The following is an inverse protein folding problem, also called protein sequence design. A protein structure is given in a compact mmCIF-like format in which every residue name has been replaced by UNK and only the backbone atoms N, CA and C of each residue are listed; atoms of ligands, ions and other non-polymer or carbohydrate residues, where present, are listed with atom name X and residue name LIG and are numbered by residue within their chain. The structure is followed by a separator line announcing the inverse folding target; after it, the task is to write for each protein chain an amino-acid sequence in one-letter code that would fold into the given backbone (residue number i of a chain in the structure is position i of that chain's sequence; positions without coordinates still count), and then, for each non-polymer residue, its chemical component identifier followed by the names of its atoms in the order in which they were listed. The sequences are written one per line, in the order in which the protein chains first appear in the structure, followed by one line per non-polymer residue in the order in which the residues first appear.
data_IF_150285241434
#
_entry.id   IF_150285241434
#
_cell.length_a   1.000
_cell.length_b   1.000
_cell.length_c   1.000
_cell.angle_alpha   90.00
_cell.angle_beta   90.00
_cell.angle_gamma   90.00
#
_symmetry.space_group_name_H-M   'P 1'
#
loop_
_entity.id
_entity.type
_entity.pdbx_description
1 polymer ?
#
# COMPACT_ATOMS: atom_id res chain seq x y z
N UNK A 1 -9.49 -10.34 9.59
CA UNK A 1 -9.61 -8.95 9.25
C UNK A 1 -8.00 -8.87 9.41
N UNK A 2 -6.89 -7.97 8.91
CA UNK A 2 -5.79 -7.80 8.81
C UNK A 2 -5.40 -7.51 10.61
N UNK A 3 -3.94 -8.02 10.33
CA UNK A 3 -3.41 -8.04 12.03
C UNK A 3 -2.24 -7.75 11.66
N UNK A 4 -1.21 -7.26 13.12
CA UNK A 4 -0.05 -7.25 12.90
C UNK A 4 0.63 -7.33 14.24
N UNK A 5 1.76 -8.75 14.43
CA UNK A 5 2.04 -9.04 15.37
C UNK A 5 2.42 -8.07 16.50
N UNK A 6 2.62 -7.93 18.08
CA UNK A 6 3.39 -6.79 18.18
C UNK A 6 4.76 -6.97 18.30
N UNK A 7 5.35 -7.94 18.40
CA UNK A 7 6.75 -8.66 18.40
C UNK A 7 7.02 -7.52 16.82
N UNK A 8 7.03 -7.31 15.62
CA UNK A 8 6.64 -6.91 14.33
C UNK A 8 6.67 -5.22 14.82
N UNK A 9 5.96 -4.80 15.64
CA UNK A 9 5.53 -3.49 16.26
C UNK A 9 7.32 -2.67 17.00
N UNK A 10 7.09 -4.03 18.06
CA UNK A 10 8.25 -3.65 18.38
C UNK A 10 9.78 -3.67 17.76
N UNK A 11 9.57 -4.97 16.98
CA UNK A 11 11.24 -4.56 16.26
C UNK A 11 11.16 -3.64 15.31
N UNK A 12 10.08 -3.06 14.73
CA UNK A 12 10.22 -1.86 13.78
C UNK A 12 10.21 -0.39 14.39
N UNK A 13 9.70 -0.79 15.77
CA UNK A 13 9.61 0.95 16.26
C UNK A 13 10.80 1.18 17.37
N UNK A 14 11.38 0.05 17.49
CA UNK A 14 12.81 -0.18 18.34
C UNK A 14 12.04 0.08 19.64
N UNK A 15 11.24 -0.32 20.25
CA UNK A 15 10.53 -0.29 21.34
C UNK A 15 10.57 -1.20 22.29
N UNK A 16 11.82 -0.63 24.00
CA UNK A 16 11.92 -1.50 24.70
C UNK A 16 10.72 -2.05 25.33
N UNK A 17 10.64 -3.52 25.78
CA UNK A 17 9.85 -4.20 26.54
C UNK A 17 10.02 -4.27 27.83
N UNK A 18 9.31 -3.45 28.75
CA UNK A 18 9.28 -3.11 30.05
C UNK A 18 8.70 -4.22 30.99
N UNK A 19 7.99 -5.56 30.21
CA UNK A 19 7.17 -6.12 31.09
C UNK A 19 7.80 -7.83 30.29
N UNK A 20 9.01 -8.14 30.37
CA UNK A 20 10.28 -9.23 29.56
C UNK A 20 9.06 -10.55 30.24
N UNK A 21 8.30 -10.40 30.89
CA UNK A 21 7.50 -11.57 31.59
C UNK A 21 6.63 -12.14 30.77
N UNK A 22 5.90 -11.31 30.04
CA UNK A 22 4.55 -11.47 28.97
C UNK A 22 4.94 -11.46 27.89
N UNK A 23 4.30 -12.47 27.39
CA UNK A 23 4.69 -13.46 26.16
C UNK A 23 3.82 -12.74 24.95
N UNK A 24 4.98 -11.46 24.03
CA UNK A 24 3.98 -10.39 22.98
C UNK A 24 3.78 -11.34 21.67
N UNK A 25 4.23 -12.66 21.43
CA UNK A 25 4.01 -13.51 20.26
C UNK A 25 2.51 -13.67 19.85
N UNK A 26 1.65 -13.47 20.36
CA UNK A 26 0.11 -13.94 20.75
C UNK A 26 -0.36 -12.66 20.13
N UNK A 27 0.04 -11.78 20.63
CA UNK A 27 -0.83 -10.12 20.67
C UNK A 27 -0.61 -9.54 19.55
N UNK A 28 -1.85 -9.40 19.18
CA UNK A 28 -1.90 -8.65 17.66
C UNK A 28 -2.47 -7.36 17.39
N UNK A 29 -2.11 -6.33 17.19
CA UNK A 29 -3.03 -5.10 16.59
C UNK A 29 -3.71 -4.97 15.49
N UNK A 30 -4.65 -4.73 15.63
CA UNK A 30 -6.11 -4.96 14.38
C UNK A 30 -6.21 -3.81 13.67
N UNK A 31 -5.88 -2.48 14.80
CA UNK A 31 -6.23 -1.33 14.49
C UNK A 31 -5.14 -0.05 14.26
N UNK A 32 -4.62 0.57 13.45
CA UNK A 32 -4.65 1.52 13.14
C UNK A 32 -3.97 2.71 14.11
N UNK A 33 -5.34 3.45 14.28
CA UNK A 33 -5.56 4.11 15.44
C UNK A 33 -5.04 4.17 16.55
N UNK A 34 -4.55 5.08 17.50
CA UNK A 34 -4.14 4.99 18.41
C UNK A 34 -4.80 5.91 19.75
N UNK A 35 -4.86 5.55 21.12
CA UNK A 35 -5.99 6.11 22.12
C UNK A 35 -4.25 6.75 23.18
N UNK A 36 -4.95 8.12 23.86
CA UNK A 36 -4.08 8.64 24.95
C UNK A 36 -5.46 8.58 26.27
N UNK A 37 -4.80 7.58 27.15
CA UNK A 37 -5.94 7.18 27.71
C UNK A 37 -6.00 8.04 29.28
N UNK A 38 -5.98 9.53 28.96
CA UNK A 38 -6.32 10.78 29.70
C UNK A 38 -7.14 9.90 30.75
N UNK A 39 -8.59 10.46 29.75
CA UNK A 39 -9.80 10.49 30.62
C UNK A 39 -10.43 9.03 31.27
N UNK A 40 -9.37 7.96 30.75
CA UNK A 40 -9.63 6.15 31.20
C UNK A 40 -9.35 6.27 32.69
N UNK A 41 -7.98 7.30 32.76
CA UNK A 41 -7.34 7.82 33.94
C UNK A 41 -7.67 8.44 35.10
N UNK A 42 -8.90 9.19 34.51
CA UNK A 42 -9.60 10.11 35.41
C UNK A 42 -11.06 9.61 35.49
N UNK A 43 -11.47 8.29 35.17
CA UNK A 43 -12.59 7.26 35.59
C UNK A 43 -13.32 7.48 34.67
N UNK A 44 -13.57 7.95 33.28
CA UNK A 44 -14.37 8.21 32.46
C UNK A 44 -14.21 7.23 31.46
N UNK A 45 -15.01 6.17 31.02
CA UNK A 45 -14.73 5.19 30.01
C UNK A 45 -15.89 4.98 29.21
N UNK A 46 -16.90 6.02 28.79
CA UNK A 46 -18.03 6.25 27.95
C UNK A 46 -17.00 6.19 26.32
N UNK A 47 -16.97 5.30 25.56
CA UNK A 47 -16.88 5.00 24.36
C UNK A 47 -15.25 4.69 24.52
N UNK A 48 -14.65 4.25 25.07
CA UNK A 48 -13.32 3.64 25.18
C UNK A 48 -12.84 2.22 24.47
N UNK A 49 -12.38 2.91 23.50
CA UNK A 49 -11.77 1.46 22.39
C UNK A 49 -10.57 1.05 22.95
N UNK A 50 -10.54 -0.17 23.75
CA UNK A 50 -9.68 -0.77 24.64
C UNK A 50 -9.42 -1.48 23.17
N UNK A 51 -9.45 -1.82 22.15
CA UNK A 51 -8.66 -2.65 20.82
C UNK A 51 -7.48 -1.84 20.09
N UNK A 52 -7.41 -0.75 21.09
CA UNK A 52 -6.00 0.05 20.65
C UNK A 52 -4.86 -0.03 20.82
N UNK A 53 -4.29 0.22 20.05
CA UNK A 53 -2.95 0.81 21.27
C UNK A 53 -3.06 2.14 21.92
N UNK A 54 -2.59 1.81 23.58
CA UNK A 54 -2.72 3.28 24.35
C UNK A 54 -1.35 3.40 24.29
N UNK A 55 -0.99 5.01 24.58
CA UNK A 55 0.36 5.71 24.80
C UNK A 55 0.15 6.72 25.74
N UNK A 56 0.96 6.47 26.60
CA UNK A 56 0.67 7.42 28.03
C UNK A 56 2.42 8.64 27.54
N UNK A 57 1.60 9.55 27.63
CA UNK A 57 2.87 10.98 26.91
C UNK A 57 3.19 11.53 28.57
N UNK A 58 3.77 13.06 28.52
CA UNK A 58 4.11 13.20 29.62
C UNK A 58 2.90 14.06 30.55
N UNK A 59 1.82 14.18 29.66
CA UNK A 59 0.44 15.09 30.30
C UNK A 59 -0.15 13.36 31.37
N UNK A 60 -0.38 12.65 30.72
CA UNK A 60 -0.94 11.35 31.28
C UNK A 60 0.25 10.79 32.49
N UNK A 61 0.95 10.91 31.83
CA UNK A 61 1.90 10.81 33.36
C UNK A 61 2.19 11.44 34.54
N UNK A 62 2.47 12.85 34.12
CA UNK A 62 2.07 13.78 35.23
C UNK A 62 0.86 13.61 36.04
N UNK A 63 0.07 13.24 35.55
CA UNK A 63 -1.40 13.31 36.18
C UNK A 63 -1.33 12.48 36.85
N UNK A 64 -1.07 11.02 36.44
CA UNK A 64 -0.31 9.70 37.47
C UNK A 64 0.39 10.07 38.47
N UNK A 65 1.60 10.79 38.43
CA UNK A 65 2.21 11.32 39.68
C UNK A 65 1.73 12.60 40.75
N UNK A 66 0.38 13.04 40.37
CA UNK A 66 -0.29 13.56 41.07
C UNK A 66 -1.41 12.99 41.88
N UNK A 67 -1.09 11.47 41.59
CA UNK A 67 -2.03 10.50 42.91
C UNK A 67 -1.92 10.46 43.33
N UNK A 68 -2.65 9.67 44.58
CA UNK A 68 -1.84 9.13 45.91
C UNK A 68 -1.94 7.15 45.29
N UNK A 69 -1.36 6.30 46.27
CA UNK A 69 -1.17 5.18 45.92
C UNK A 69 -2.35 4.82 45.64
N UNK A 70 -3.27 4.67 46.22
CA UNK A 70 -5.04 4.37 46.18
C UNK A 70 -5.51 4.43 45.51
N UNK A 71 -5.28 5.87 44.59
CA UNK A 71 -5.88 6.37 43.18
C UNK A 71 -5.50 5.74 42.22
N UNK A 72 -4.08 5.52 42.33
CA UNK A 72 -3.57 5.11 41.30
C UNK A 72 -4.09 3.74 40.86
N UNK A 73 -3.74 2.79 41.84
CA UNK A 73 -4.08 1.63 41.74
C UNK A 73 -5.73 1.34 41.49
N UNK A 74 -6.72 2.22 41.81
CA UNK A 74 -7.92 1.80 41.23
C UNK A 74 -8.30 2.18 40.24
N UNK A 75 -7.22 3.55 39.34
CA UNK A 75 -7.43 3.93 38.29
C UNK A 75 -7.03 2.95 37.19
N UNK A 76 -5.71 2.18 37.63
CA UNK A 76 -4.90 1.34 36.93
C UNK A 76 -5.80 -0.03 36.73
N UNK A 77 -6.14 -0.80 37.63
CA UNK A 77 -7.40 -1.96 37.56
C UNK A 77 -8.47 -1.59 36.98
N UNK A 78 -9.22 -0.49 36.84
CA UNK A 78 -10.38 -0.17 35.97
C UNK A 78 -9.42 0.01 34.46
N UNK A 79 -8.95 0.82 34.16
CA UNK A 79 -8.33 0.69 33.12
C UNK A 79 -7.55 -0.60 32.37
N UNK A 80 -6.97 -1.22 33.12
CA UNK A 80 -5.80 -2.91 33.01
C UNK A 80 -7.47 -3.73 32.71
N UNK A 81 -8.41 -3.49 33.41
CA UNK A 81 -9.45 -4.39 32.98
C UNK A 81 -9.75 -4.59 31.30
N UNK A 82 -9.56 -3.56 31.14
CA UNK A 82 -10.00 -4.12 29.49
C UNK A 82 -9.06 -4.67 28.59
N UNK A 83 -9.26 -4.76 27.56
CA UNK A 83 -8.39 -6.16 26.87
C UNK A 83 -7.54 -5.51 25.75
N UNK A 84 -6.67 -4.70 26.53
CA UNK A 84 -5.05 -3.37 25.91
C UNK A 84 -4.86 -4.55 25.18
N UNK A 85 -3.70 -4.29 24.11
CA UNK A 85 -3.14 -5.34 23.29
C UNK A 85 -1.70 -4.30 23.46
N UNK A 86 -1.66 -3.70 24.31
CA UNK A 86 -0.30 -3.13 25.08
C UNK A 86 -0.64 -1.22 25.14
N UNK A 87 0.60 -0.75 26.20
CA UNK A 87 0.72 0.49 26.45
C UNK A 87 2.12 0.91 26.19
N UNK A 88 2.34 1.64 25.64
CA UNK A 88 2.97 2.25 24.99
C UNK A 88 3.69 4.04 26.04
N UNK A 89 5.00 3.91 26.81
CA UNK A 89 5.24 5.17 27.56
C UNK A 89 6.34 6.01 26.44
N UNK A 90 6.02 7.02 26.16
CA UNK A 90 6.92 8.06 24.90
C UNK A 90 8.01 8.95 26.08
N UNK A 91 8.70 9.41 25.07
CA UNK A 91 9.77 10.27 26.17
C UNK A 91 10.44 9.26 26.79
N UNK A 92 10.89 7.92 26.64
CA UNK A 92 11.56 7.01 28.19
C UNK A 92 11.37 7.61 29.88
N UNK A 93 10.07 8.01 29.73
CA UNK A 93 9.10 7.72 30.58
C UNK A 93 8.99 6.20 31.33
N UNK A 94 9.56 6.54 32.99
CA UNK A 94 9.60 5.17 33.31
C UNK A 94 8.10 5.01 34.07
N UNK A 95 7.09 3.86 34.17
CA UNK A 95 5.99 3.69 34.44
C UNK A 95 6.54 3.28 36.11
N UNK A 96 5.67 3.43 37.49
CA UNK A 96 5.63 3.71 38.25
C UNK A 96 5.63 1.86 38.82
N UNK A 97 6.28 1.14 40.12
CA UNK A 97 5.58 -0.24 40.25
C UNK A 97 4.36 -0.60 40.41
N UNK A 98 3.80 0.20 40.65
CA UNK A 98 2.13 -0.14 41.23
C UNK A 98 1.78 -0.64 39.19
N UNK A 99 2.09 0.61 38.63
CA UNK A 99 1.85 0.21 36.95
C UNK A 99 2.40 -0.97 36.73
N UNK A 100 3.30 -1.26 36.64
CA UNK A 100 4.14 -2.59 35.63
C UNK A 100 3.29 -3.74 36.92
N UNK A 101 3.01 -3.75 38.00
CA UNK A 101 2.37 -4.78 38.78
C UNK A 101 1.23 -5.48 38.48
N UNK A 102 0.27 -3.88 38.05
CA UNK A 102 -0.82 -4.49 37.50
C UNK A 102 -1.00 -5.16 35.97
N UNK A 103 -0.11 -4.30 35.44
CA UNK A 103 -0.19 -5.01 34.06
C UNK A 103 0.43 -6.04 33.58
N UNK A 104 1.01 -6.45 34.63
CA UNK A 104 1.39 -8.07 34.83
C UNK A 104 0.39 -8.97 35.05
N UNK A 105 -0.16 -8.51 36.22
CA UNK A 105 -1.47 -8.98 36.43
C UNK A 105 -2.52 -9.64 35.38
N UNK A 106 -2.51 -8.33 34.56
CA UNK A 106 -3.66 -8.44 33.90
C UNK A 106 -3.04 -8.89 32.50
N UNK A 107 -2.06 -9.18 32.25
CA UNK A 107 -1.12 -9.71 30.84
C UNK A 107 -1.17 -8.72 30.00
N UNK A 108 -1.24 -7.40 29.98
CA UNK A 108 -1.07 -6.50 29.66
C UNK A 108 0.40 -6.33 28.78
N UNK A 109 0.99 -6.00 27.94
CA UNK A 109 2.76 -6.21 27.98
C UNK A 109 2.71 -3.81 27.77
N UNK A 110 3.86 -3.47 28.52
CA UNK A 110 3.95 -2.15 28.37
C UNK A 110 5.76 -2.01 28.25
N UNK A 111 5.79 -1.39 27.17
CA UNK A 111 6.42 -0.68 26.17
C UNK A 111 7.59 0.46 26.23
N UNK A 112 8.12 0.56 26.06
CA UNK A 112 8.82 2.49 25.88
C UNK A 112 9.48 2.79 24.87
N UNK A 113 9.24 4.13 24.72
CA UNK A 113 10.08 4.28 23.40
C UNK A 113 11.21 6.15 23.64
N UNK A 114 12.07 6.25 23.80
CA UNK A 114 12.79 7.82 23.59
C UNK A 114 11.89 8.64 22.75
N UNK A 115 11.46 8.34 21.60
CA UNK A 115 10.49 9.39 21.10
C UNK A 115 9.38 10.13 21.75
N UNK A 116 9.48 11.92 21.02
CA UNK A 116 8.13 11.90 21.42
C UNK A 116 7.18 11.49 21.53
N UNK A 117 5.83 12.01 22.12
CA UNK A 117 4.43 11.22 21.80
C UNK A 117 3.87 11.28 20.18
N UNK A 118 4.50 12.72 19.48
CA UNK A 118 3.87 13.04 18.83
C UNK A 118 4.42 12.26 17.29
N UNK A 119 5.87 12.46 17.32
CA UNK A 119 6.84 11.75 16.76
C UNK A 119 6.74 10.39 16.42
N UNK A 120 6.38 9.94 17.89
CA UNK A 120 5.76 7.98 17.78
C UNK A 120 4.30 8.04 17.32
N UNK A 121 3.54 8.87 17.55
CA UNK A 121 2.21 8.59 17.37
C UNK A 121 2.18 8.50 15.57
N UNK A 122 2.96 9.36 14.97
CA UNK A 122 1.98 9.64 13.75
C UNK A 122 2.98 8.79 12.58
N UNK A 123 4.34 8.34 13.58
CA UNK A 123 5.23 7.49 13.18
C UNK A 123 4.31 6.08 12.63
N UNK A 124 3.81 5.38 14.08
CA UNK A 124 3.34 3.98 14.18
C UNK A 124 1.87 3.88 13.44
N UNK A 125 1.28 4.81 13.14
CA UNK A 125 -0.35 5.24 12.38
C UNK A 125 0.11 4.99 10.99
N UNK A 126 0.85 6.11 10.71
CA UNK A 126 1.41 6.12 9.40
C UNK A 126 2.17 4.08 8.91
N UNK A 127 2.25 3.65 9.99
CA UNK A 127 2.83 2.60 9.59
C UNK A 127 1.62 1.59 9.90
N UNK A 128 0.72 1.26 10.77
CA UNK A 128 -0.06 0.44 10.86
C UNK A 128 -1.02 0.94 9.88
N UNK A 129 -1.33 1.77 8.87
CA UNK A 129 -2.26 1.99 8.35
C UNK A 129 -1.66 1.12 6.79
N UNK A 130 -0.70 1.34 6.83
CA UNK A 130 0.34 0.59 5.18
C UNK A 130 0.19 -0.67 5.86
N UNK A 131 0.19 -1.30 6.92
CA UNK A 131 0.39 -2.85 7.06
C UNK A 131 -1.00 -3.76 7.16
N UNK A 132 -1.93 -2.70 7.69
CA UNK A 132 -3.42 -2.71 7.97
C UNK A 132 -4.55 -2.73 7.18
N UNK A 133 -4.16 -2.21 6.13
CA UNK A 133 -4.42 -1.58 4.72
C UNK A 133 -5.67 -3.07 3.78
N UNK A 134 -6.56 -3.00 3.42
CA UNK A 134 -7.30 -3.59 2.80
C UNK A 134 -5.90 -4.26 1.60
N UNK A 135 -5.90 -5.59 1.63
CA UNK A 135 -5.23 -6.14 0.75
C UNK A 135 -5.65 -7.71 0.16
N UNK A 136 -5.21 -7.48 -1.53
CA UNK A 136 -5.85 -8.74 -2.28
C UNK A 136 -4.49 -9.36 -3.33
N UNK A 137 -4.55 -10.46 -3.40
CA UNK A 137 -3.86 -10.69 -4.09
C UNK A 137 -4.27 -11.12 -5.82
N UNK A 138 -3.41 -10.35 -6.84
CA UNK A 138 -3.52 -10.65 -8.45
C UNK A 138 -2.62 -11.21 -8.96
N UNK A 139 -2.96 -11.95 -10.43
CA UNK A 139 -2.24 -12.72 -10.67
C UNK A 139 -1.98 -11.83 -11.91
N UNK A 140 -0.59 -11.40 -11.87
CA UNK A 140 -0.55 -10.40 -13.05
C UNK A 140 1.48 -10.25 -12.36
N UNK A 141 1.91 -9.07 -13.72
CA UNK A 141 3.37 -8.71 -13.50
C UNK A 141 3.30 -7.27 -13.42
N UNK A 142 4.56 -6.81 -12.24
CA UNK A 142 3.89 -4.94 -11.79
C UNK A 142 5.44 -4.94 -12.47
N UNK A 143 5.35 -3.52 -13.12
CA UNK A 143 6.55 -3.28 -13.39
C UNK A 143 6.61 -1.58 -13.33
N UNK A 144 7.69 -0.85 -12.72
CA UNK A 144 7.76 0.11 -12.91
C UNK A 144 8.64 0.84 -14.34
N UNK A 145 7.37 1.37 -14.65
CA UNK A 145 8.01 1.99 -15.86
C UNK A 145 8.04 3.34 -16.25
N UNK A 146 9.04 4.22 -16.44
CA UNK A 146 9.70 5.76 -16.28
C UNK A 146 9.03 6.26 -15.44
N UNK A 147 8.85 5.70 -13.44
CA UNK A 147 7.78 5.76 -12.94
C UNK A 147 6.25 5.94 -12.53
N UNK A 148 5.91 5.21 -13.69
CA UNK A 148 4.49 4.67 -13.95
C UNK A 148 4.31 3.12 -13.60
N UNK A 149 3.46 3.01 -12.36
CA UNK A 149 3.41 1.70 -12.16
C UNK A 149 2.31 0.72 -13.44
N UNK A 150 2.96 0.00 -14.22
CA UNK A 150 2.28 -0.74 -15.02
C UNK A 150 1.68 -2.42 -14.40
N UNK A 151 0.53 -1.96 -14.29
CA UNK A 151 0.06 -3.75 -13.91
C UNK A 151 -0.10 -4.59 -15.28
N UNK A 152 0.18 -5.75 -15.45
CA UNK A 152 0.32 -6.11 -16.38
C UNK A 152 -0.59 -7.85 -16.25
N UNK A 153 -1.85 -7.89 -16.47
CA UNK A 153 -2.83 -8.97 -16.47
C UNK A 153 -3.21 -9.56 -17.81
N UNK A 154 -3.76 -10.84 -17.35
CA UNK A 154 -4.01 -11.89 -18.61
C UNK A 154 -3.92 -13.26 -18.18
N UNK A 155 -4.40 -14.33 -19.10
CA UNK A 155 -4.14 -15.20 -18.68
C UNK A 155 -2.80 -16.08 -19.17
N UNK A 156 -2.49 -17.15 -18.38
CA UNK A 156 -1.41 -17.79 -17.91
C UNK A 156 -1.11 -18.24 -19.22
N UNK A 157 0.78 -18.09 -19.61
CA UNK A 157 0.83 -17.99 -20.84
C UNK A 157 1.14 -17.17 -21.54
N UNK A 158 0.44 -15.67 -21.46
CA UNK A 158 -0.05 -14.74 -22.32
C UNK A 158 1.21 -14.44 -22.66
N UNK A 159 2.40 -14.36 -22.64
CA UNK A 159 3.54 -13.70 -22.44
C UNK A 159 3.83 -13.00 -21.66
N UNK A 160 3.19 -12.15 -20.07
CA UNK A 160 3.32 -11.40 -19.27
C UNK A 160 4.62 -11.71 -18.41
N UNK A 161 5.69 -12.31 -18.05
CA UNK A 161 6.52 -12.27 -17.64
C UNK A 161 7.78 -12.59 -18.54
N UNK A 162 7.54 -12.45 -19.99
CA UNK A 162 8.60 -12.21 -21.37
C UNK A 162 8.25 -10.89 -21.65
N UNK A 163 7.39 -9.74 -21.61
CA UNK A 163 7.20 -8.36 -21.86
C UNK A 163 7.79 -7.79 -20.74
N UNK A 164 7.52 -8.24 -19.18
CA UNK A 164 8.61 -8.00 -17.92
C UNK A 164 10.21 -8.20 -18.39
N UNK A 165 10.35 -9.24 -18.74
CA UNK A 165 12.06 -9.40 -18.98
C UNK A 165 12.96 -8.61 -20.12
N UNK A 166 11.65 -8.15 -20.83
CA UNK A 166 12.23 -7.52 -22.10
C UNK A 166 12.17 -5.67 -21.84
N UNK A 167 11.14 -5.21 -20.46
CA UNK A 167 11.27 -4.35 -20.24
C UNK A 167 12.40 -3.85 -19.26
N UNK A 168 12.31 -4.99 -18.62
CA UNK A 168 13.79 -4.77 -17.08
C UNK A 168 15.17 -4.73 -18.62
N UNK A 169 14.92 -5.63 -19.40
CA UNK A 169 16.68 -5.03 -20.34
C UNK A 169 16.47 -4.08 -21.11
N UNK A 170 15.54 -3.01 -20.92
CA UNK A 170 15.43 -1.87 -21.25
C UNK A 170 15.68 -0.58 -20.43
N UNK A 171 15.63 -1.10 -18.91
CA UNK A 171 16.15 -0.41 -18.11
C UNK A 171 14.82 0.08 -16.93
N UNK A 172 13.65 -0.89 -16.93
CA UNK A 172 12.78 -0.48 -16.15
C UNK A 172 12.77 -1.51 -15.39
N UNK A 173 12.26 -0.87 -13.90
CA UNK A 173 12.50 -1.85 -12.46
C UNK A 173 11.48 -2.65 -12.75
N UNK A 174 11.62 -4.10 -12.45
CA UNK A 174 10.24 -4.99 -11.59
C UNK A 174 10.26 -5.03 -10.50
N UNK A 175 8.49 -5.08 -10.28
CA UNK A 175 8.36 -4.97 -8.58
C UNK A 175 8.04 -6.59 -8.35
N UNK A 176 7.05 -7.10 -9.07
CA UNK A 176 7.17 -8.96 -8.66
C UNK A 176 6.50 -9.36 -10.13
N UNK A 177 6.49 -10.65 -9.97
CA UNK A 177 5.93 -11.15 -11.02
C UNK A 177 5.44 -12.47 -10.60
N UNK A 178 4.26 -12.93 -11.34
CA UNK A 178 3.34 -14.17 -11.55
C UNK A 178 2.27 -13.51 -9.93
N UNK A 179 2.41 -13.02 -8.75
CA UNK A 179 1.38 -12.31 -7.67
C UNK A 179 2.01 -11.09 -7.60
N UNK A 180 0.99 -10.00 -7.28
CA UNK A 180 0.72 -9.32 -7.28
C UNK A 180 0.09 -8.39 -6.06
N UNK A 181 0.49 -8.36 -4.45
CA UNK A 181 -0.22 -8.28 -3.28
C UNK A 181 -0.58 -6.41 -3.73
N UNK A 182 -1.99 -6.59 -3.36
CA UNK A 182 -2.51 -5.14 -3.67
C UNK A 182 -2.78 -4.20 -2.89
N UNK A 183 -2.50 -3.44 -2.52
CA UNK A 183 -2.76 -2.83 -0.76
C UNK A 183 -3.55 -1.55 -1.05
N UNK A 184 -4.30 -1.32 -0.83
CA UNK A 184 -5.39 0.49 -0.64
C UNK A 184 -4.87 1.47 0.20
N UNK A 185 -3.38 2.05 0.16
CA UNK A 185 -3.30 2.84 0.91
C UNK A 185 -3.71 4.47 1.37
N UNK A 186 -4.83 4.59 0.82
CA UNK A 186 -5.85 5.88 0.40
C UNK A 186 -7.18 5.53 -0.87
N UNK A 187 -8.30 6.33 -0.30
CA UNK A 187 -9.35 6.47 -1.28
C UNK A 187 -9.13 6.19 -2.83
N UNK A 188 -7.88 6.88 -3.07
CA UNK A 188 -7.40 6.90 -4.32
C UNK A 188 -6.10 6.11 -5.11
N UNK A 189 -5.26 5.22 -4.34
CA UNK A 189 -3.79 4.76 -4.27
C UNK A 189 -3.87 3.77 -3.71
N UNK A 190 -3.93 2.34 -4.63
CA UNK A 190 -3.42 1.38 -4.69
C UNK A 190 -1.76 1.10 -4.68
N UNK A 191 -1.17 0.71 -3.95
CA UNK A 191 0.48 0.08 -4.13
C UNK A 191 -0.01 -1.32 -4.67
N UNK A 192 1.09 -1.96 -5.22
CA UNK A 192 1.45 -3.40 -5.55
C UNK A 192 2.89 -3.73 -4.79
N UNK A 193 2.99 -4.45 -4.23
CA UNK A 193 4.21 -5.50 -3.75
C UNK A 193 4.63 -6.61 -4.20
N UNK A 194 5.57 -7.68 -3.89
CA UNK A 194 6.01 -8.63 -3.89
C UNK A 194 5.72 -9.71 -2.81
N UNK A 195 5.01 -10.99 -2.92
CA UNK A 195 4.84 -11.81 -1.71
C UNK A 195 6.79 -11.70 -0.84
N UNK A 196 7.25 -11.75 -0.12
CA UNK A 196 8.39 -11.99 0.84
C UNK A 196 9.01 -13.05 -0.33
N UNK A 197 8.22 -14.52 0.01
CA UNK A 197 9.08 -15.72 -1.17
C UNK A 197 9.78 -15.45 -2.10
N UNK A 198 8.51 -14.51 -2.96
CA UNK A 198 8.86 -14.51 -4.48
C UNK A 198 9.66 -13.39 -5.05
N UNK A 199 9.92 -12.34 -3.81
CA UNK A 199 10.59 -11.00 -3.85
C UNK A 199 11.36 -11.14 -4.70
N UNK A 200 11.82 -10.25 -6.55
CA UNK A 200 12.71 -10.53 -7.62
C UNK A 200 13.21 -11.57 -8.20
N UNK A 201 12.24 -12.72 -7.91
CA UNK A 201 11.89 -13.84 -8.98
C UNK A 201 10.78 -13.74 -10.43
N UNK A 202 11.66 -14.16 -11.31
CA UNK A 202 10.56 -14.21 -12.00
C UNK A 202 10.89 -15.45 -12.71
N UNK A 203 9.53 -16.08 -13.11
CA UNK A 203 8.81 -17.36 -14.02
C UNK A 203 9.42 -17.13 -15.56
N UNK A 204 10.19 -18.12 -15.77
CA UNK A 204 10.09 -17.74 -17.78
C UNK A 204 9.89 -19.95 -18.38
N UNK A 205 9.50 -19.98 -19.27
CA UNK A 205 8.76 -21.48 -19.70
C UNK A 205 9.97 -21.84 -20.19
N UNK A 206 10.66 -22.94 -20.03
CA UNK A 206 11.72 -23.47 -20.49
C UNK A 206 13.39 -23.22 -20.29
N UNK A 207 12.88 -21.64 -19.01
CA UNK A 207 13.83 -21.45 -18.60
C UNK A 207 14.35 -22.10 -17.20
N UNK A 208 12.72 -21.59 -16.25
CA UNK A 208 12.71 -21.82 -14.73
C UNK A 208 12.92 -20.66 -14.22
N UNK A 209 12.90 -20.96 -12.98
CA UNK A 209 13.06 -19.66 -12.07
C UNK A 209 13.93 -18.42 -12.33
N UNK A 210 14.56 -17.01 -12.51
CA UNK A 210 15.22 -16.31 -12.38
C UNK A 210 15.63 -15.33 -11.71
N UNK A 211 16.26 -15.04 -11.13
CA UNK A 211 16.86 -14.21 -9.94
C UNK A 211 17.04 -12.60 -10.59
N UNK A 212 16.29 -11.84 -10.59
CA UNK A 212 16.23 -10.56 -11.63
C UNK A 212 17.69 -9.71 -10.97
N UNK A 213 17.47 -9.66 -9.76
CA UNK A 213 18.62 -8.53 -9.39
C UNK A 213 20.30 -9.26 -9.28
N UNK A 214 20.04 -10.61 -8.74
CA UNK A 214 21.10 -11.05 -9.24
C UNK A 214 21.51 -10.56 -10.74
N UNK A 215 20.81 -10.83 -11.77
CA UNK A 215 21.33 -10.79 -13.49
C UNK A 215 21.30 -9.65 -13.56
N UNK A 216 20.26 -8.72 -13.47
CA UNK A 216 20.27 -7.36 -13.75
C UNK A 216 21.01 -6.01 -12.61
N UNK A 217 21.06 -6.27 -11.52
CA UNK A 217 21.57 -5.68 -11.30
C UNK A 217 20.50 -4.92 -10.09
N UNK A 218 21.00 -4.13 -8.76
CA UNK A 218 20.18 -3.76 -7.55
C UNK A 218 18.82 -2.33 -8.08
N UNK A 219 19.37 -2.27 -9.74
CA UNK A 219 18.72 -0.89 -9.98
C UNK A 219 17.26 -1.39 -11.23
N UNK A 220 17.56 -3.26 -11.30
CA UNK A 220 16.50 -3.60 -12.06
C UNK A 220 15.31 -4.35 -11.39
N UNK A 221 15.27 -3.82 -9.81
CA UNK A 221 14.17 -4.20 -9.11
C UNK A 221 13.77 -3.05 -7.95
N UNK A 222 12.75 -3.19 -8.15
CA UNK A 222 11.95 -2.24 -6.53
C UNK A 222 11.15 -2.58 -6.08
N UNK A 223 10.86 -2.44 -4.57
CA UNK A 223 10.53 -3.30 -3.46
C UNK A 223 8.56 -2.68 -3.67
N UNK A 224 8.03 -1.83 -3.78
CA UNK A 224 7.15 -1.36 -4.30
C UNK A 224 6.63 -0.27 -5.49
N UNK A 225 5.22 -0.34 -5.80
CA UNK A 225 5.00 0.96 -6.82
C UNK A 225 3.42 1.24 -6.49
N UNK A 226 2.97 2.19 -6.74
CA UNK A 226 1.43 2.84 -7.20
C UNK A 226 1.24 2.15 -8.65
N UNK A 227 0.09 1.35 -7.92
CA UNK A 227 -0.42 1.04 -9.61
C UNK A 227 -1.34 2.33 -10.51
N UNK A 228 -0.47 2.88 -11.64
CA UNK A 228 -1.21 3.72 -12.21
C UNK A 228 -1.58 3.36 -13.30
N UNK A 229 -1.64 2.18 -14.20
CA UNK A 229 -2.06 1.62 -15.10
C UNK A 229 -2.64 0.26 -15.16
N UNK A 230 -3.46 -0.30 -15.79
CA UNK A 230 -3.55 -1.53 -16.04
C UNK A 230 -3.28 -2.31 -17.46
N UNK A 231 -2.60 -2.64 -17.58
CA UNK A 231 -2.36 -3.16 -19.21
C UNK A 231 -2.83 -4.99 -19.17
N UNK A 232 -4.01 -5.00 -19.75
CA UNK A 232 -4.68 -6.57 -20.07
C UNK A 232 -4.25 -7.20 -20.97
N UNK A 233 -3.65 -8.19 -21.30
CA UNK A 233 -2.87 -9.02 -22.20
C UNK A 233 -4.04 -10.09 -22.67
N UNK A 234 -5.04 -10.05 -23.86
CA UNK A 234 -5.93 -10.67 -24.16
C UNK A 234 -5.42 -11.38 -25.44
N UNK A 235 -5.90 -13.05 -26.13
CA UNK A 235 -6.03 -13.27 -27.49
C UNK A 235 -6.53 -12.57 -28.17
N UNK A 236 -5.98 -12.26 -29.45
CA UNK A 236 -6.56 -11.67 -30.48
C UNK A 236 -7.92 -12.44 -30.88
N UNK A 237 -9.08 -11.74 -30.80
CA UNK A 237 -10.35 -11.97 -31.72
C UNK A 237 -10.71 -11.16 -32.74
N UNK A 238 -11.32 -11.88 -33.88
CA UNK A 238 -11.61 -11.27 -34.85
C UNK A 238 -12.88 -10.67 -34.80
N UNK A 239 -14.03 -11.86 -33.96
CA UNK A 239 -15.01 -10.89 -33.89
C UNK A 239 -15.21 -9.50 -33.00
N UNK A 240 -13.77 -9.15 -32.15
CA UNK A 240 -13.96 -8.25 -30.92
C UNK A 240 -13.60 -6.49 -31.81
N UNK A 241 -14.47 -6.29 -31.52
CA UNK A 241 -13.96 -4.47 -31.76
C UNK A 241 -13.02 -3.79 -30.62
N UNK A 242 -11.69 -3.72 -31.10
CA UNK A 242 -10.83 -2.83 -30.26
C UNK A 242 -11.00 -1.18 -30.24
N UNK A 243 -10.74 -0.83 -29.48
CA UNK A 243 -10.50 0.62 -29.62
C UNK A 243 -9.46 1.30 -30.08
N UNK A 244 -9.37 2.07 -31.58
CA UNK A 244 -8.15 2.45 -32.15
C UNK A 244 -7.65 4.01 -31.98
N UNK A 245 -9.10 4.55 -31.08
CA UNK A 245 -8.77 6.11 -31.44
C UNK A 245 -8.58 6.16 -30.10
N UNK A 246 -8.99 5.55 -29.15
CA UNK A 246 -8.34 6.05 -27.24
C UNK A 246 -9.08 7.04 -26.97
N UNK A 247 -10.19 7.64 -27.68
CA UNK A 247 -10.64 8.63 -27.07
C UNK A 247 -11.61 8.51 -25.11
N UNK A 248 -11.97 6.91 -25.14
CA UNK A 248 -12.53 6.75 -24.10
C UNK A 248 -11.68 6.09 -23.47
N UNK A 249 -11.54 6.43 -21.98
CA UNK A 249 -10.92 5.64 -21.11
C UNK A 249 -11.50 4.29 -19.95
N UNK A 250 -11.28 2.90 -20.51
CA UNK A 250 -11.41 1.90 -20.08
C UNK A 250 -11.06 1.87 -18.34
N UNK A 251 -12.18 1.37 -17.29
CA UNK A 251 -11.61 1.16 -16.05
C UNK A 251 -11.71 -0.29 -15.20
N UNK A 252 -10.50 -0.67 -14.57
CA UNK A 252 -11.06 -1.28 -13.73
C UNK A 252 -10.91 -0.96 -12.38
N UNK A 253 -11.21 -2.08 -11.70
CA UNK A 253 -11.25 -1.82 -9.72
C UNK A 253 -10.99 -2.83 -9.19
N UNK A 254 -9.99 -2.42 -8.44
CA UNK A 254 -9.41 -2.86 -7.19
C UNK A 254 -9.78 -2.05 -5.91
N UNK A 255 -10.25 -3.19 -5.21
CA UNK A 255 -10.44 -2.68 -3.48
C UNK A 255 -11.46 -1.30 -3.21
N UNK A 256 -12.43 -1.32 -4.48
CA UNK A 256 -13.01 0.15 -4.82
C UNK A 256 -12.29 1.51 -5.48
N UNK A 257 -11.10 0.99 -5.93
CA UNK A 257 -10.45 2.41 -6.79
C UNK A 257 -10.26 1.30 -8.18
N UNK A 258 -10.48 3.15 -8.69
CA UNK A 258 -10.38 2.87 -10.28
C UNK A 258 -9.10 3.00 -10.90
N UNK A 259 -9.03 2.19 -11.88
CA UNK A 259 -7.89 2.11 -12.28
C UNK A 259 -7.78 1.90 -13.86
N UNK A 260 -7.10 3.17 -14.83
CA UNK A 260 -7.30 3.01 -16.01
C UNK A 260 -6.94 1.39 -16.58
N UNK A 261 -7.36 1.37 -17.55
CA UNK A 261 -6.79 0.35 -18.32
C UNK A 261 -7.24 0.01 -19.76
N UNK A 262 -6.13 -0.48 -20.21
CA UNK A 262 -5.85 -1.07 -21.72
C UNK A 262 -6.17 -2.24 -22.25
N UNK A 263 -7.09 -3.08 -23.03
CA UNK A 263 -7.24 -3.98 -23.34
C UNK A 263 -6.53 -4.61 -24.72
N UNK A 264 -4.84 -5.16 -24.23
CA UNK A 264 -3.98 -5.03 -25.75
C UNK A 264 -4.30 -6.85 -26.17
N UNK A 265 -4.33 -6.91 -27.48
CA UNK A 265 -4.70 -7.77 -28.16
C UNK A 265 -3.58 -8.68 -28.84
N UNK A 266 -2.70 -9.51 -28.25
CA UNK A 266 -1.66 -10.27 -28.81
C UNK A 266 -1.93 -11.26 -29.96
N UNK A 267 -1.01 -10.72 -30.76
CA UNK A 267 -0.79 -11.41 -32.51
C UNK A 267 0.53 -12.02 -32.02
N UNK A 268 0.99 -12.89 -32.80
CA UNK A 268 2.57 -12.91 -33.32
C UNK A 268 3.49 -12.01 -33.64
N UNK A 269 4.46 -11.51 -33.20
CA UNK A 269 5.19 -10.56 -34.15
C UNK A 269 5.00 -9.03 -33.27
N UNK A 270 4.13 -8.88 -32.39
CA UNK A 270 3.98 -7.75 -31.75
C UNK A 270 4.98 -7.83 -30.24
N UNK A 271 5.59 -6.48 -30.37
CA UNK A 271 6.54 -6.54 -29.15
C UNK A 271 5.94 -5.81 -28.28
N UNK A 272 5.76 -6.48 -27.28
CA UNK A 272 4.59 -5.98 -25.85
C UNK A 272 5.71 -5.45 -25.02
N UNK A 273 6.76 -5.06 -24.52
CA UNK A 273 7.32 -4.53 -24.32
C UNK A 273 7.79 -2.57 -24.48
N UNK A 274 7.45 -2.80 -26.11
CA UNK A 274 6.87 -1.55 -26.61
C UNK A 274 5.84 -0.80 -26.67
N UNK A 275 4.33 -1.70 -26.49
CA UNK A 275 3.57 -1.22 -26.63
C UNK A 275 2.98 -0.80 -24.63
N UNK A 276 3.70 -1.54 -23.99
CA UNK A 276 3.90 -1.12 -22.40
C UNK A 276 4.21 0.42 -22.30
N UNK A 277 5.35 0.57 -23.28
CA UNK A 277 6.30 1.24 -22.71
C UNK A 277 5.59 3.13 -23.36
N UNK A 278 5.07 2.61 -24.32
CA UNK A 278 4.61 3.72 -24.80
C UNK A 278 3.03 3.91 -24.15
N UNK A 279 2.56 2.94 -23.97
CA UNK A 279 1.15 3.09 -23.04
C UNK A 279 1.29 4.01 -21.77
N UNK A 280 2.13 3.38 -21.18
CA UNK A 280 2.75 4.52 -20.06
C UNK A 280 3.16 5.95 -20.66
N UNK A 281 3.86 6.09 -21.10
CA UNK A 281 4.31 7.48 -21.57
C UNK A 281 2.72 8.27 -21.88
N UNK A 282 1.90 7.67 -22.77
CA UNK A 282 0.80 8.09 -22.73
C UNK A 282 0.23 8.43 -21.71
N UNK A 283 -0.37 7.73 -21.04
CA UNK A 283 -1.01 7.60 -19.74
C UNK A 283 -0.08 8.96 -18.75
N UNK A 284 1.14 9.15 -18.78
CA UNK A 284 1.74 10.15 -18.00
C UNK A 284 1.40 11.77 -18.80
N UNK A 285 1.71 11.38 -20.40
CA UNK A 285 1.06 12.98 -20.98
C UNK A 285 -0.44 13.46 -20.67
N UNK A 286 -1.36 12.34 -20.65
CA UNK A 286 -2.67 12.53 -20.45
C UNK A 286 -2.53 13.17 -19.17
N UNK A 287 -2.27 12.37 -17.69
CA UNK A 287 -2.13 13.21 -16.53
C UNK A 287 -1.44 14.21 -15.79
N UNK A 288 -0.43 14.97 -17.53
CA UNK A 288 -0.02 16.12 -17.62
C UNK A 288 -0.90 17.17 -18.07
N UNK A 289 -2.01 16.96 -18.88
CA UNK A 289 -2.76 17.32 -19.79
C UNK A 289 -3.61 17.47 -20.56
N UNK A 290 -2.17 16.38 -21.55
CA UNK A 290 -2.51 16.24 -23.04
C UNK A 290 -2.41 14.67 -23.75
N UNK A 291 -3.62 15.35 -24.50
CA UNK A 291 -4.28 14.14 -24.62
C UNK A 291 -4.38 14.08 -26.88
N UNK A 292 -3.48 13.26 -27.16
CA UNK A 292 -3.54 13.29 -28.66
C UNK A 292 -4.07 13.00 -29.01
N UNK A 293 -5.42 12.05 -28.95
CA UNK A 293 -6.66 11.64 -29.28
C UNK A 293 -7.65 12.52 -29.30
N UNK A 294 -7.89 13.51 -28.38
CA UNK A 294 -8.44 14.51 -27.94
C UNK A 294 -8.30 15.83 -29.52
N UNK A 295 -6.63 16.13 -29.09
CA UNK A 295 -5.92 16.58 -30.25
C UNK A 295 -6.55 16.60 -31.75
N UNK A 296 -6.25 15.12 -31.95
CA UNK A 296 -6.64 14.72 -33.54
C UNK A 296 -7.73 15.20 -33.86
N UNK A 297 -8.84 14.40 -32.94
CA UNK A 297 -10.50 14.85 -33.11
C UNK A 297 -10.71 16.33 -33.50
N UNK A 298 -9.81 16.90 -32.78
CA UNK A 298 -10.50 18.68 -32.95
C UNK A 298 -9.77 19.12 -34.27
N UNK A 299 -8.76 18.56 -34.19
CA UNK A 299 -8.23 19.17 -35.47
C UNK A 299 -9.05 18.70 -37.24
N UNK A 300 -9.70 17.24 -37.03
CA UNK A 300 -10.21 16.53 -37.81
C UNK A 300 -11.74 17.55 -38.07
N UNK A 301 -12.10 18.08 -36.64
CA UNK A 301 -13.23 18.58 -36.94
C UNK A 301 -13.55 20.02 -37.85
N UNK A 302 -12.24 20.91 -37.08
CA UNK A 302 -11.77 22.02 -37.39
C UNK A 302 -11.35 22.05 -39.12
N UNK A 303 -10.87 20.79 -39.32
CA UNK A 303 -10.77 20.75 -41.12
C UNK A 303 -11.91 20.42 -41.91
N UNK A 304 -13.29 19.36 -41.34
CA UNK A 304 -14.15 19.65 -42.04
C UNK A 304 -15.30 20.80 -41.53
N UNK A 305 -14.92 21.95 -40.78
CA UNK A 305 -15.92 22.88 -41.04
C UNK A 305 -14.96 23.86 -41.94
N UNK A 306 -13.92 24.14 -41.97
CA UNK A 306 -13.50 24.69 -42.98
C UNK A 306 -13.56 24.44 -44.52
N UNK A 307 -14.09 23.33 -44.52
CA UNK A 307 -14.28 22.54 -45.76
C UNK A 307 -16.06 22.64 -46.21
N UNK A 308 -16.47 22.54 -45.43
CA UNK A 308 -18.08 23.34 -45.63
C UNK A 308 -18.03 24.08 -45.62
N UNK A 309 -17.63 25.25 -44.89
CA UNK A 309 -17.51 27.15 -45.17
C UNK A 309 -16.96 27.71 -47.26
N UNK A 310 -16.04 26.45 -47.40
CA UNK A 310 -15.44 27.02 -48.68
C UNK A 310 -16.93 26.71 -49.81
N UNK A 311 -17.36 25.06 -49.30
CA UNK A 311 -18.27 24.49 -50.09
C UNK A 311 -19.61 25.43 -50.42
N UNK A 312 -19.88 26.28 -48.92
CA UNK A 312 -21.09 26.79 -49.52
C UNK A 312 -20.56 28.48 -49.38
N UNK A 313 -19.21 28.68 -50.15
CA UNK A 313 -18.63 30.40 -50.53
C UNK A 313 -18.65 29.89 -52.16
N UNK A 314 -18.80 28.85 -52.60
CA UNK A 314 -18.64 28.61 -54.43
C UNK A 314 -20.52 28.26 -55.28
N UNK A 315 -21.09 28.20 -54.18
CA UNK A 315 -22.33 28.46 -54.69
C UNK A 315 -23.37 29.77 -54.51
#
# INVERSE_FOLDING_TARGET
MASVSLTRVIEKMKLENLTPEIDVKHVKITQPDINRPALQLAGYFEHFDATRLQIIGFVEYTYMEGMTDETRKEAYEKLMAYDIPCIVFSRDLKPDPIFLETAIRHQIPVLSTKKSTSDFMSEIIRWLNVKLAPCISVHGVLVDVYGEGVLITGESGIGKSEAALELIRRGHRLVTDDVVELRKVSDDTLVGSAPDITKHFIELRGIGIVDVKALFGALSVKDTQTIDLVIRLEDWDKDKEYDRLGLEENYTEYLGNKVVCHNIPIRPGRNLAVICETAAINHRQKKMGYNAAKELYTRVQNSLAKRREEDEDDE
#
